data_IF_130933287845
#
_entry.id   IF_130933287845
#
_cell.length_a   1.000
_cell.length_b   1.000
_cell.length_c   1.000
_cell.angle_alpha   90.00
_cell.angle_beta   90.00
_cell.angle_gamma   90.00
#
_symmetry.space_group_name_H-M   'P 1'
#
loop_
_entity.id
_entity.type
_entity.pdbx_description
1 polymer ?
#
# COMPACT_ATOMS: atom_id res chain seq x y z
N UNK A 1 59.53 55.96 -10.90
CA UNK A 1 58.67 55.30 -11.24
C UNK A 1 58.20 54.33 -9.54
N UNK A 2 57.07 55.24 -9.23
CA UNK A 2 56.44 54.52 -7.33
C UNK A 2 55.03 53.84 -8.26
N UNK A 3 55.07 52.30 -7.90
CA UNK A 3 53.93 51.73 -7.79
C UNK A 3 53.74 51.14 -6.39
N UNK A 4 52.80 51.93 -6.17
CA UNK A 4 51.67 51.56 -5.07
C UNK A 4 50.86 50.26 -5.37
N UNK A 5 51.37 49.59 -4.20
CA UNK A 5 50.55 48.46 -4.24
C UNK A 5 49.15 48.25 -3.07
N UNK A 6 47.92 48.34 -3.69
CA UNK A 6 46.44 47.90 -2.76
C UNK A 6 46.31 46.61 -2.46
N UNK A 7 46.38 46.90 -1.23
CA UNK A 7 45.93 45.61 0.25
C UNK A 7 44.52 45.30 0.26
N UNK A 8 43.84 44.53 -0.36
CA UNK A 8 42.41 44.49 -0.39
C UNK A 8 42.05 42.93 0.45
N UNK A 9 41.64 43.19 1.34
CA UNK A 9 41.53 42.52 2.70
C UNK A 9 40.09 41.99 2.43
N UNK A 10 40.02 40.46 2.75
CA UNK A 10 39.25 39.72 1.80
C UNK A 10 37.73 39.72 3.07
N UNK A 11 36.82 39.96 2.56
CA UNK A 11 35.48 39.77 3.23
C UNK A 11 34.87 38.66 4.00
N UNK A 12 34.99 38.38 5.14
CA UNK A 12 34.16 37.28 5.80
C UNK A 12 32.64 37.25 5.24
N UNK A 13 32.24 36.38 4.63
CA UNK A 13 31.37 35.50 4.00
C UNK A 13 31.11 34.36 5.69
N UNK A 14 29.86 35.53 6.31
CA UNK A 14 29.18 34.56 7.38
C UNK A 14 27.90 33.63 6.67
N UNK A 15 28.44 32.41 6.59
CA UNK A 15 27.38 31.46 6.39
C UNK A 15 26.30 31.50 7.72
N UNK A 16 25.53 32.35 7.77
CA UNK A 16 24.17 32.05 8.59
C UNK A 16 23.69 30.82 8.43
N UNK A 17 23.62 29.67 8.86
CA UNK A 17 22.74 28.33 9.04
C UNK A 17 22.47 28.32 10.32
N UNK A 18 21.25 28.52 9.25
CA UNK A 18 19.38 28.65 10.05
C UNK A 18 19.35 27.58 10.10
N UNK A 19 19.76 26.81 11.30
CA UNK A 19 19.15 25.53 12.16
C UNK A 19 17.75 26.12 11.97
N UNK A 20 16.78 24.92 10.82
CA UNK A 20 15.31 25.05 11.14
C UNK A 20 15.31 24.19 11.96
N UNK A 21 14.83 24.68 13.08
CA UNK A 21 14.49 24.13 14.48
C UNK A 21 12.86 23.47 14.05
N UNK A 22 12.97 21.72 13.93
CA UNK A 22 11.50 21.26 13.47
C UNK A 22 11.05 21.36 14.55
N UNK A 23 10.11 22.20 14.16
CA UNK A 23 8.50 22.51 15.20
C UNK A 23 7.87 20.94 15.88
N UNK A 24 8.25 20.45 16.81
CA UNK A 24 7.19 19.45 16.94
C UNK A 24 5.98 19.37 16.71
N UNK A 25 5.81 18.54 15.51
CA UNK A 25 4.50 17.82 15.41
C UNK A 25 3.22 17.89 16.42
N UNK A 26 2.00 18.84 16.00
CA UNK A 26 1.24 18.68 17.13
C UNK A 26 0.40 17.30 17.05
N UNK A 27 -0.01 17.10 18.64
CA UNK A 27 -0.27 15.46 18.71
C UNK A 27 -1.66 15.08 17.55
N UNK A 28 -1.54 14.34 17.18
CA UNK A 28 -3.08 13.86 16.00
C UNK A 28 -3.99 14.10 16.73
N UNK A 29 -5.08 14.33 16.37
CA UNK A 29 -6.00 14.59 17.01
C UNK A 29 -7.12 12.99 16.82
N UNK A 30 -6.48 12.12 15.54
CA UNK A 30 -7.08 11.13 15.53
C UNK A 30 -6.21 10.05 15.94
N UNK A 31 -5.22 10.40 16.96
CA UNK A 31 -4.47 9.27 17.38
C UNK A 31 -4.72 7.97 18.33
N UNK A 32 -6.36 7.72 17.98
CA UNK A 32 -6.97 6.59 18.11
C UNK A 32 -7.02 5.93 16.95
N UNK A 33 -6.86 6.44 16.00
CA UNK A 33 -7.37 5.62 14.75
C UNK A 33 -5.94 5.09 14.43
N UNK A 34 -4.67 5.55 14.61
CA UNK A 34 -3.41 4.75 14.58
C UNK A 34 -3.06 3.46 15.42
N UNK A 35 -3.56 4.28 16.61
CA UNK A 35 -3.33 2.96 17.73
C UNK A 35 -3.32 1.53 17.96
N UNK A 36 -4.90 1.25 16.82
CA UNK A 36 -4.96 -0.18 16.76
C UNK A 36 -3.92 -1.05 15.60
N UNK A 37 -3.06 -0.13 14.53
CA UNK A 37 -2.50 -0.84 13.39
C UNK A 37 -0.94 -0.84 14.50
N UNK A 38 -0.66 -2.26 13.99
CA UNK A 38 0.36 -2.84 14.46
C UNK A 38 1.60 -1.73 13.50
N UNK A 39 2.75 -1.35 14.40
CA UNK A 39 4.26 -1.02 13.74
C UNK A 39 4.91 -2.23 12.74
N UNK A 40 5.27 -2.22 11.70
CA UNK A 40 5.59 -3.24 10.41
C UNK A 40 6.72 -2.99 10.14
N UNK A 41 7.89 -2.83 10.39
CA UNK A 41 9.46 -3.20 9.55
C UNK A 41 9.40 -4.14 8.63
N UNK A 42 9.83 -4.12 7.26
CA UNK A 42 10.44 -5.43 6.31
C UNK A 42 11.39 -4.44 5.30
N UNK A 43 12.05 -5.73 4.81
CA UNK A 43 12.30 -5.32 3.37
C UNK A 43 12.04 -5.83 2.76
N UNK A 44 10.67 -6.64 2.48
CA UNK A 44 9.32 -7.31 1.68
C UNK A 44 8.52 -7.86 2.25
N UNK A 45 7.37 -6.72 1.95
CA UNK A 45 6.13 -7.84 2.46
C UNK A 45 5.11 -7.72 1.31
N UNK A 46 4.62 -9.44 1.78
CA UNK A 46 3.78 -10.00 0.51
C UNK A 46 2.71 -9.22 1.64
N UNK A 47 1.84 -8.52 0.38
CA UNK A 47 -0.31 -8.88 1.11
C UNK A 47 -0.68 -9.61 0.38
N UNK A 48 -1.48 -10.35 0.85
CA UNK A 48 -2.21 -11.56 0.11
C UNK A 48 -3.65 -11.76 0.85
N UNK A 49 -4.88 -11.96 0.54
CA UNK A 49 -6.02 -11.69 0.90
C UNK A 49 -6.12 -12.74 1.69
N UNK A 50 -6.59 -12.94 3.32
CA UNK A 50 -6.54 -13.84 3.89
C UNK A 50 -7.55 -14.54 3.46
N UNK A 51 -7.33 -16.31 3.27
CA UNK A 51 -8.44 -17.12 2.65
C UNK A 51 -9.59 -17.75 4.05
N UNK A 52 -9.44 -17.42 5.24
CA UNK A 52 -9.78 -18.25 6.58
C UNK A 52 -10.58 -16.84 7.34
N UNK A 53 -9.65 -15.67 7.03
CA UNK A 53 -9.68 -14.46 7.55
C UNK A 53 -9.20 -14.36 8.66
N UNK A 54 -7.60 -15.16 8.84
CA UNK A 54 -7.08 -15.61 10.25
C UNK A 54 -5.80 -15.26 9.84
N UNK A 55 -5.07 -15.05 10.87
CA UNK A 55 -3.09 -15.25 10.86
C UNK A 55 -2.73 -13.81 10.68
N UNK A 56 -2.00 -13.53 9.69
CA UNK A 56 -1.25 -12.54 9.93
C UNK A 56 -1.86 -10.68 9.71
N UNK A 57 -2.81 -11.24 8.55
CA UNK A 57 -4.31 -10.07 8.43
C UNK A 57 -5.81 -9.96 8.73
N UNK A 58 -5.85 -10.90 10.07
CA UNK A 58 -6.77 -10.81 10.72
C UNK A 58 -6.96 -9.19 11.03
N UNK A 59 -6.01 -8.59 11.87
CA UNK A 59 -6.35 -7.27 12.10
C UNK A 59 -7.14 -6.81 13.42
N UNK A 60 -6.91 -5.54 13.86
CA UNK A 60 -8.02 -5.59 15.09
C UNK A 60 -9.24 -4.91 14.50
N UNK A 61 -10.40 -5.13 14.88
CA UNK A 61 -11.63 -4.47 14.77
C UNK A 61 -11.13 -3.08 14.56
N UNK A 62 -12.22 -2.28 13.99
CA UNK A 62 -12.16 -0.76 13.85
C UNK A 62 -13.75 -0.27 14.81
N UNK A 63 -13.57 0.20 15.43
CA UNK A 63 -14.77 1.01 15.42
C UNK A 63 -15.83 1.87 14.57
N UNK A 64 -16.81 2.44 14.97
CA UNK A 64 -17.49 3.45 14.01
C UNK A 64 -16.62 4.52 14.09
N UNK A 65 -15.92 5.06 15.10
CA UNK A 65 -15.57 6.50 15.25
C UNK A 65 -14.44 6.46 14.59
N UNK A 66 -13.45 5.52 14.83
CA UNK A 66 -12.45 5.40 13.45
C UNK A 66 -12.72 4.57 12.18
N UNK A 67 -14.14 4.58 12.25
CA UNK A 67 -14.31 4.13 10.29
C UNK A 67 -14.62 5.65 9.63
N UNK A 68 -15.80 6.43 10.19
CA UNK A 68 -15.89 7.38 10.00
C UNK A 68 -14.64 8.18 9.40
N UNK A 69 -13.32 7.97 9.55
CA UNK A 69 -12.17 8.45 9.31
C UNK A 69 -11.86 8.18 7.43
N UNK A 70 -12.42 7.23 7.60
CA UNK A 70 -12.20 6.36 5.67
C UNK A 70 -12.91 7.08 5.00
N UNK A 71 -12.64 6.94 3.57
CA UNK A 71 -13.20 7.43 2.69
C UNK A 71 -14.57 6.84 2.41
N UNK A 72 -15.64 7.70 2.20
CA UNK A 72 -17.28 7.12 2.67
C UNK A 72 -17.79 5.97 1.46
N UNK A 73 -16.84 6.26 0.40
CA UNK A 73 -17.10 4.56 -0.51
C UNK A 73 -16.92 3.10 0.33
N UNK A 74 -15.92 3.56 1.60
CA UNK A 74 -15.28 2.67 2.25
C UNK A 74 -16.32 2.31 3.55
N UNK A 75 -16.65 3.20 4.11
CA UNK A 75 -17.17 3.54 5.17
C UNK A 75 -18.90 3.09 5.01
N UNK A 76 -19.30 4.02 4.07
CA UNK A 76 -20.50 3.97 4.14
C UNK A 76 -21.70 3.00 3.64
N UNK A 77 -20.68 1.76 2.51
CA UNK A 77 -20.88 1.20 1.97
C UNK A 77 -21.44 -0.36 2.40
N UNK A 78 -20.86 -0.34 3.86
CA UNK A 78 -20.71 -1.49 4.77
C UNK A 78 -20.35 -1.17 5.71
N UNK A 79 -21.23 -0.09 6.41
CA UNK A 79 -21.50 0.56 7.75
C UNK A 79 -22.69 -0.65 8.42
N UNK A 80 -21.71 -1.29 9.28
CA UNK A 80 -22.54 -2.69 9.58
C UNK A 80 -21.91 -2.19 10.88
N UNK A 81 -22.80 -2.90 12.27
CA UNK A 81 -21.97 -3.20 14.14
C UNK A 81 -21.62 -4.43 14.15
N UNK A 82 -20.14 -5.00 14.08
CA UNK A 82 -18.96 -4.05 13.69
C UNK A 82 -18.73 -3.65 12.35
N UNK A 83 -18.28 -2.83 11.92
CA UNK A 83 -18.35 -2.20 10.77
C UNK A 83 -17.10 -3.06 9.51
N UNK A 84 -16.94 -3.81 9.77
CA UNK A 84 -15.87 -4.61 9.30
C UNK A 84 -14.65 -3.90 8.39
N UNK A 85 -14.34 -3.36 9.47
CA UNK A 85 -13.06 -2.59 8.61
C UNK A 85 -12.12 -3.46 10.14
N UNK A 86 -10.44 -3.28 9.67
CA UNK A 86 -9.69 -3.93 10.47
C UNK A 86 -8.25 -3.51 10.35
N UNK A 87 -8.10 -2.79 11.48
CA UNK A 87 -6.61 -2.49 11.30
C UNK A 87 -5.58 -3.61 10.98
N UNK A 88 -4.12 -3.42 10.25
CA UNK A 88 -3.45 -4.67 10.19
C UNK A 88 -2.17 -3.74 10.38
N UNK A 89 -1.38 -2.79 10.23
CA UNK A 89 0.07 -2.52 10.14
C UNK A 89 0.13 -1.40 9.43
N UNK A 90 1.00 -0.26 10.00
CA UNK A 90 1.26 0.97 9.68
C UNK A 90 2.77 0.86 9.42
N UNK A 91 3.02 1.41 8.72
CA UNK A 91 4.85 2.45 8.54
C UNK A 91 5.21 3.40 7.46
N UNK A 92 6.19 3.53 7.70
CA UNK A 92 6.35 4.81 6.42
C UNK A 92 6.22 5.04 5.72
N UNK A 93 5.63 5.87 4.73
CA UNK A 93 5.50 5.44 2.83
C UNK A 93 6.66 6.59 2.54
N UNK A 94 6.49 7.78 3.26
CA UNK A 94 7.11 8.88 2.58
C UNK A 94 7.78 10.05 3.94
N UNK A 95 8.46 11.41 3.13
CA UNK A 95 8.08 12.27 5.00
C UNK A 95 6.58 12.62 4.55
N UNK A 96 6.19 13.11 6.19
CA UNK A 96 5.16 12.83 6.33
C UNK A 96 3.80 12.61 5.96
N UNK A 97 4.24 10.99 5.27
CA UNK A 97 2.98 10.24 4.57
C UNK A 97 3.20 8.95 6.23
N UNK A 98 2.09 8.45 6.61
CA UNK A 98 2.12 7.31 7.27
C UNK A 98 1.30 6.00 6.54
N UNK A 99 2.06 4.83 5.88
CA UNK A 99 0.84 3.47 5.30
C UNK A 99 -0.05 3.19 6.11
N UNK A 100 -0.94 2.79 6.58
CA UNK A 100 -2.42 2.42 6.80
C UNK A 100 -2.74 1.02 6.12
N UNK A 101 -2.01 -0.27 6.32
CA UNK A 101 -2.93 -1.52 6.20
C UNK A 101 -3.88 -1.89 6.13
N UNK A 102 -5.32 -2.03 5.84
CA UNK A 102 -6.13 -2.32 6.46
C UNK A 102 -6.92 -3.20 6.19
N UNK A 103 -7.24 -3.83 6.55
CA UNK A 103 -8.22 -5.07 5.68
C UNK A 103 -9.82 -4.32 6.00
N UNK A 104 -10.49 -4.49 4.69
CA UNK A 104 -11.58 -3.79 4.46
C UNK A 104 -12.93 -4.69 3.33
N UNK A 105 -13.90 -4.51 3.81
CA UNK A 105 -14.94 -5.03 3.21
C UNK A 105 -15.00 -5.13 1.99
N UNK A 106 -15.59 -6.12 1.10
CA UNK A 106 -15.87 -6.39 -0.24
C UNK A 106 -17.23 -7.13 -0.53
N UNK A 107 -17.14 -7.44 -1.71
CA UNK A 107 -18.27 -8.24 -2.10
C UNK A 107 -19.28 -8.79 -1.23
N UNK A 108 -18.25 -10.10 -0.77
CA UNK A 108 -19.20 -11.37 -0.16
C UNK A 108 -18.62 -11.21 1.87
N UNK A 109 -17.18 -10.93 1.47
CA UNK A 109 -16.35 -11.02 3.02
C UNK A 109 -15.21 -10.11 3.10
N UNK A 110 -15.03 -9.46 4.03
CA UNK A 110 -14.17 -8.47 4.70
C UNK A 110 -12.65 -8.76 4.49
N UNK A 111 -12.38 -9.61 2.73
CA UNK A 111 -11.13 -9.75 2.76
C UNK A 111 -10.37 -9.07 1.74
N UNK A 112 -10.66 -7.63 1.40
CA UNK A 112 -9.89 -6.76 0.62
C UNK A 112 -9.27 -5.93 1.24
N UNK A 113 -7.99 -6.12 1.42
CA UNK A 113 -6.39 -5.42 1.78
C UNK A 113 -6.04 -4.14 1.15
N UNK A 114 -6.36 -2.97 1.35
CA UNK A 114 -5.68 -1.81 1.04
C UNK A 114 -4.84 -0.68 2.25
N UNK A 115 -4.26 -0.54 1.36
CA UNK A 115 -3.45 0.62 1.80
C UNK A 115 -3.45 2.34 1.70
N UNK A 116 -3.88 2.83 2.69
CA UNK A 116 -4.60 4.20 3.34
C UNK A 116 -3.61 4.72 3.19
N UNK A 117 -3.07 6.39 2.99
CA UNK A 117 -2.02 7.43 2.88
C UNK A 117 -2.75 8.29 3.72
N UNK A 118 -2.06 8.02 5.04
CA UNK A 118 -2.05 9.06 6.05
C UNK A 118 -1.59 10.14 6.15
N UNK A 119 -2.24 11.24 6.00
CA UNK A 119 -1.06 12.71 5.97
C UNK A 119 -0.81 13.14 7.34
N UNK A 120 0.10 12.96 8.14
CA UNK A 120 0.24 13.58 9.27
C UNK A 120 0.21 15.38 9.52
N UNK A 121 0.07 15.94 8.44
CA UNK A 121 -0.07 17.62 8.38
C UNK A 121 -1.70 17.73 8.58
N UNK A 122 -2.12 17.01 7.33
CA UNK A 122 -3.67 17.20 7.34
C UNK A 122 -4.61 15.98 8.12
N UNK A 123 -3.76 15.24 9.07
CA UNK A 123 -4.48 14.76 10.00
C UNK A 123 -5.21 13.90 9.51
N UNK A 124 -5.14 13.09 8.76
CA UNK A 124 -6.53 12.61 7.85
C UNK A 124 -6.08 11.47 6.59
N UNK A 125 -6.88 10.59 5.82
CA UNK A 125 -6.33 10.04 5.14
C UNK A 125 -6.77 10.66 4.12
N UNK A 126 -6.16 10.44 2.78
CA UNK A 126 -6.23 11.77 1.55
C UNK A 126 -6.31 10.67 0.29
N UNK A 127 -5.31 9.36 0.48
CA UNK A 127 -6.03 8.51 -0.92
C UNK A 127 -5.86 7.19 -0.51
N UNK A 128 -6.13 6.10 -1.48
CA UNK A 128 -5.88 4.55 -0.50
C UNK A 128 -5.36 3.43 -1.70
N UNK A 129 -5.16 2.47 -2.13
CA UNK A 129 -5.18 1.60 -3.37
C UNK A 129 -4.96 0.39 -2.55
N UNK A 130 -5.70 -0.68 -3.60
CA UNK A 130 -6.08 -2.08 -3.02
C UNK A 130 -4.95 -2.67 -4.03
N UNK A 131 -4.20 -3.84 -2.85
CA UNK A 131 -3.19 -4.28 -2.53
C UNK A 131 -3.52 -6.10 -3.03
N UNK A 132 -4.42 -6.14 -1.99
CA UNK A 132 -4.98 -7.32 -2.59
C UNK A 132 -6.34 -7.80 -2.20
N UNK A 133 -7.14 -9.13 -3.08
CA UNK A 133 -7.90 -9.34 -3.24
C UNK A 133 -8.54 -10.60 -3.32
N UNK A 134 -9.81 -12.20 -3.34
CA UNK A 134 -10.17 -12.56 -3.69
C UNK A 134 -11.83 -12.40 -3.61
N UNK A 135 -11.66 -13.12 -5.09
CA UNK A 135 -13.72 -13.34 -5.20
C UNK A 135 -13.75 -14.13 -6.04
N UNK A 136 -14.74 -14.46 -6.52
CA UNK A 136 -15.39 -15.56 -7.31
C UNK A 136 -16.54 -16.01 -7.26
N UNK A 137 -17.42 -16.21 -8.58
CA UNK A 137 -18.97 -16.36 -8.63
C UNK A 137 -18.25 -16.67 -10.38
N UNK A 138 -19.79 -17.71 -10.34
CA UNK A 138 -20.55 -18.73 -11.37
C UNK A 138 -19.36 -19.07 -12.27
N UNK A 139 -18.12 -19.59 -11.68
CA UNK A 139 -16.91 -20.28 -12.47
C UNK A 139 -15.65 -19.30 -12.71
N UNK A 140 -15.97 -17.88 -12.76
CA UNK A 140 -14.43 -16.76 -12.85
C UNK A 140 -14.49 -17.15 -10.95
N UNK A 141 -12.76 -16.85 -10.83
CA UNK A 141 -12.17 -16.12 -10.07
C UNK A 141 -10.57 -15.85 -10.04
N UNK A 142 -11.01 -14.89 -8.95
CA UNK A 142 -10.45 -13.50 -9.29
C UNK A 142 -9.17 -13.44 -8.07
N UNK A 143 -7.79 -13.30 -8.13
CA UNK A 143 -7.11 -13.47 -7.14
C UNK A 143 -5.89 -11.78 -7.57
N UNK A 144 -5.71 -10.73 -6.32
CA UNK A 144 -4.96 -9.79 -6.70
C UNK A 144 -4.03 -10.44 -5.29
N UNK A 145 -2.91 -10.12 -5.62
CA UNK A 145 -1.76 -9.94 -4.20
C UNK A 145 -0.83 -9.12 -4.55
N UNK A 146 -0.04 -8.53 -3.64
CA UNK A 146 1.43 -7.22 -4.18
C UNK A 146 2.43 -7.54 -3.20
N UNK A 147 3.31 -7.49 -3.50
CA UNK A 147 4.45 -7.30 -2.81
C UNK A 147 4.87 -5.44 -2.35
N UNK A 148 5.41 -5.40 -1.50
CA UNK A 148 5.84 -4.06 -0.94
C UNK A 148 7.44 -4.30 -0.88
N UNK A 149 7.85 -4.09 -1.14
CA UNK A 149 9.83 -3.99 -1.16
C UNK A 149 10.02 -1.98 -1.37
N UNK A 150 11.31 -2.24 -1.13
CA UNK A 150 12.17 -1.40 -0.90
C UNK A 150 13.04 -1.16 -2.60
N UNK A 151 12.90 0.13 -2.99
CA UNK A 151 14.07 -0.18 -4.57
C UNK A 151 15.01 0.37 -4.26
N UNK A 152 16.35 0.34 -4.87
CA UNK A 152 17.36 0.79 -4.82
C UNK A 152 17.73 1.85 -4.07
N UNK A 153 16.93 2.78 -4.63
CA UNK A 153 16.83 4.45 -3.73
C UNK A 153 16.45 4.42 -2.34
N UNK A 154 15.70 3.45 -1.93
CA UNK A 154 15.35 3.33 -0.62
C UNK A 154 13.32 3.53 -1.11
N UNK A 155 13.37 3.87 -1.60
CA UNK A 155 11.78 4.62 -2.55
C UNK A 155 10.65 2.86 -2.23
N UNK A 156 9.72 3.27 -1.48
CA UNK A 156 8.73 2.15 -1.53
C UNK A 156 8.19 1.88 -3.08
N UNK A 157 8.01 0.76 -2.96
CA UNK A 157 7.34 0.09 -4.46
C UNK A 157 6.92 -1.16 -4.34
N UNK A 158 5.48 -1.45 -4.84
CA UNK A 158 4.71 -2.56 -4.69
C UNK A 158 4.39 -2.99 -6.31
N UNK A 159 5.04 -4.80 -6.20
CA UNK A 159 4.57 -5.07 -7.12
C UNK A 159 3.18 -5.72 -6.77
N UNK A 160 2.11 -5.72 -7.80
CA UNK A 160 0.50 -5.97 -8.11
C UNK A 160 0.77 -7.00 -9.17
N UNK A 161 0.17 -8.68 -8.57
CA UNK A 161 0.03 -9.47 -9.41
C UNK A 161 -1.87 -9.92 -9.44
N UNK A 162 -2.25 -9.75 -10.60
CA UNK A 162 -3.42 -10.57 -11.23
C UNK A 162 -3.47 -11.12 -11.82
N UNK A 163 -4.21 -12.50 -11.16
CA UNK A 163 -5.06 -13.80 -11.59
C UNK A 163 -6.51 -14.13 -12.14
N UNK A 164 -6.82 -14.19 -13.08
CA UNK A 164 -7.92 -14.33 -13.34
C UNK A 164 -8.26 -15.75 -14.33
N UNK A 165 -9.46 -16.82 -13.74
CA UNK A 165 -9.58 -18.30 -13.80
C UNK A 165 -11.09 -17.98 -14.34
N UNK A 166 -11.16 -18.92 -15.36
CA UNK A 166 -12.41 -19.33 -15.83
C UNK A 166 -12.81 -20.60 -15.88
N UNK A 167 -14.02 -20.72 -15.94
CA UNK A 167 -14.21 -22.32 -15.79
C UNK A 167 -15.25 -22.98 -17.04
N UNK A 168 -14.49 -23.12 -18.56
CA UNK A 168 -15.03 -23.09 -19.60
C UNK A 168 -16.59 -24.42 -19.69
N UNK A 169 -16.35 -24.90 -18.44
CA UNK A 169 -17.11 -25.88 -18.80
C UNK A 169 -18.67 -25.46 -18.05
N UNK A 170 -19.08 -23.96 -17.73
CA UNK A 170 -20.24 -23.60 -17.47
C UNK A 170 -20.83 -23.05 -18.68
N UNK A 171 -19.95 -22.95 -19.60
CA UNK A 171 -20.73 -22.64 -20.77
C UNK A 171 -20.91 -23.94 -21.69
N UNK A 172 -19.93 -24.69 -21.88
CA UNK A 172 -19.81 -26.15 -22.85
C UNK A 172 -19.42 -27.36 -21.37
N UNK A 173 -20.63 -28.32 -21.38
CA UNK A 173 -19.95 -28.83 -20.00
C UNK A 173 -19.07 -30.29 -20.45
N UNK A 174 -18.85 -30.21 -22.16
CA UNK A 174 -17.78 -30.96 -22.14
C UNK A 174 -16.35 -30.10 -22.13
N UNK A 175 -16.35 -29.09 -22.22
CA UNK A 175 -14.69 -28.49 -21.92
C UNK A 175 -14.77 -28.51 -20.67
N UNK A 176 -14.11 -28.91 -20.38
CA UNK A 176 -13.53 -29.30 -18.44
C UNK A 176 -11.97 -28.73 -18.22
N UNK A 177 -11.67 -27.75 -19.54
CA UNK A 177 -10.12 -26.59 -19.29
C UNK A 177 -10.91 -25.46 -18.60
N UNK A 178 -9.75 -24.52 -18.26
CA UNK A 178 -9.55 -23.18 -17.04
C UNK A 178 -9.09 -22.57 -18.14
N UNK A 179 -9.71 -21.33 -18.31
CA UNK A 179 -9.44 -19.91 -19.07
C UNK A 179 -8.48 -18.99 -18.05
N UNK A 180 -6.67 -19.07 -18.37
CA UNK A 180 -6.28 -18.26 -17.07
C UNK A 180 -5.28 -17.25 -17.36
N UNK A 181 -5.68 -15.83 -17.06
CA UNK A 181 -4.46 -14.64 -17.12
C UNK A 181 -4.16 -14.35 -16.36
N UNK A 182 -3.04 -14.09 -16.64
CA UNK A 182 -2.10 -13.16 -15.27
C UNK A 182 -1.29 -12.06 -15.90
N UNK A 183 -1.55 -10.61 -14.84
CA UNK A 183 -0.92 -9.63 -15.56
C UNK A 183 -0.21 -8.98 -14.26
N UNK A 184 0.74 -7.78 -14.49
CA UNK A 184 1.36 -7.33 -13.69
C UNK A 184 1.35 -6.09 -13.29
N UNK A 185 1.62 -5.09 -12.45
CA UNK A 185 1.25 -3.94 -12.18
C UNK A 185 2.58 -3.44 -11.24
N UNK A 186 3.88 -2.59 -11.96
CA UNK A 186 4.10 -1.60 -10.77
C UNK A 186 3.71 -0.65 -10.12
N UNK A 187 3.87 -0.51 -9.13
CA UNK A 187 3.55 1.06 -8.49
C UNK A 187 4.47 1.84 -7.19
N UNK A 188 4.64 2.79 -7.32
CA UNK A 188 5.64 3.28 -6.36
C UNK A 188 4.74 3.95 -5.28
N UNK A 189 4.88 4.10 -4.31
CA UNK A 189 4.25 4.31 -3.06
C UNK A 189 4.57 5.07 -2.37
N UNK A 190 5.77 5.78 -2.60
CA UNK A 190 6.25 6.73 -1.91
C UNK A 190 6.08 8.14 -2.38
N UNK A 191 4.66 8.52 -2.34
CA UNK A 191 4.07 9.80 -2.62
C UNK A 191 2.73 9.72 -1.63
N UNK A 192 1.99 11.05 -2.52
CA UNK A 192 0.57 11.31 -1.16
C UNK A 192 -0.35 10.23 -2.05
N UNK A 193 -0.10 9.23 -3.08
CA UNK A 193 -1.02 8.31 -3.45
C UNK A 193 -0.29 7.00 -4.22
N UNK A 194 -0.41 6.32 -4.13
CA UNK A 194 0.22 5.47 -5.03
C UNK A 194 -0.18 5.95 -7.20
N UNK A 195 1.30 5.84 -7.43
CA UNK A 195 1.40 5.83 -9.27
C UNK A 195 2.01 4.78 -9.58
N UNK A 196 1.34 4.53 -10.72
CA UNK A 196 1.90 3.54 -11.95
C UNK A 196 2.86 3.79 -12.23
N UNK A 197 4.01 3.00 -12.46
CA UNK A 197 5.49 2.87 -12.78
C UNK A 197 5.32 2.63 -14.48
N UNK A 198 4.54 1.13 -13.94
CA UNK A 198 4.76 0.33 -14.95
C UNK A 198 3.35 -0.76 -15.53
N UNK A 199 3.02 -1.31 -16.31
CA UNK A 199 2.30 -2.49 -16.65
C UNK A 199 2.55 -3.34 -17.91
N UNK A 200 4.04 -3.47 -18.56
CA UNK A 200 4.46 -4.52 -19.10
C UNK A 200 4.30 -5.38 -18.02
N UNK A 201 3.43 -6.34 -18.40
CA UNK A 201 3.41 -7.95 -18.10
C UNK A 201 4.62 -8.77 -18.06
N UNK A 202 5.03 -8.49 -18.91
CA UNK A 202 6.27 -9.36 -19.42
C UNK A 202 7.52 -9.29 -19.09
N UNK A 203 7.35 -8.26 -18.93
CA UNK A 203 9.02 -7.34 -18.60
C UNK A 203 9.11 -7.47 -16.99
N UNK A 204 7.37 -6.86 -16.00
CA UNK A 204 7.23 -7.09 -14.32
C UNK A 204 7.40 -8.89 -14.23
N UNK A 205 7.12 -9.40 -15.07
CA UNK A 205 7.18 -11.37 -14.55
C UNK A 205 8.29 -11.09 -14.98
N UNK A 206 9.56 -11.19 -15.72
CA UNK A 206 10.77 -11.59 -15.99
C UNK A 206 11.73 -10.89 -14.97
N UNK A 207 11.49 -9.73 -14.41
CA UNK A 207 12.21 -9.11 -13.43
C UNK A 207 12.00 -9.37 -11.96
N UNK A 208 11.09 -9.43 -11.01
CA UNK A 208 10.20 -9.74 -10.23
C UNK A 208 9.51 -11.61 -10.30
N UNK A 209 9.83 -12.61 -10.80
CA UNK A 209 9.92 -14.05 -10.92
C UNK A 209 10.21 -14.39 -9.79
N UNK A 210 11.16 -14.16 -9.26
CA UNK A 210 11.82 -14.56 -7.83
C UNK A 210 11.07 -14.36 -6.34
N UNK A 211 9.93 -13.05 -6.86
CA UNK A 211 9.19 -12.80 -5.24
C UNK A 211 7.87 -13.40 -5.90
N UNK A 212 7.90 -13.86 -6.86
CA UNK A 212 5.94 -14.84 -7.34
C UNK A 212 6.54 -16.00 -7.57
N UNK A 213 7.58 -17.00 -7.18
CA UNK A 213 7.62 -18.04 -7.31
C UNK A 213 6.84 -19.05 -6.40
N UNK A 214 7.13 -18.56 -4.94
CA UNK A 214 6.31 -18.82 -3.78
C UNK A 214 4.93 -19.45 -4.19
N UNK A 215 4.29 -18.68 -5.12
CA UNK A 215 2.58 -18.89 -5.28
C UNK A 215 2.14 -20.21 -6.38
N UNK A 216 3.46 -20.59 -6.85
CA UNK A 216 3.59 -21.89 -8.15
C UNK A 216 3.68 -23.11 -7.19
N UNK A 217 3.64 -23.15 -5.74
CA UNK A 217 3.67 -24.26 -5.15
C UNK A 217 2.78 -24.11 -3.91
N UNK A 218 1.69 -23.45 -3.67
CA UNK A 218 0.73 -23.07 -2.73
C UNK A 218 -0.56 -22.84 -3.35
N UNK A 219 -0.97 -24.64 -3.53
CA UNK A 219 -2.56 -24.21 -3.83
C UNK A 219 -3.38 -24.14 -2.21
N UNK A 220 -3.84 -22.91 -2.70
CA UNK A 220 -4.86 -22.58 -1.55
C UNK A 220 -5.31 -22.74 -0.20
#
# INVERSE_FOLDING_TARGET
>A
LLLAACNEKPASTGENNTVQKEEPLAESRNAGLLAPFREKDFDTLWVCSPADLKGEYEGVPLDSAAAVLFPPEIAEKHFSDPPGLFAVYRFPLAPGFTGLLARTPDWYVPNSLKLFYWNQKADSITSYVELAQVWGDAGDFHRKDAWIFRAADSSLQALVWFYEEHDNSLEMPSDKTKTVRQSYALLALSGPRADTLSKDSAALASRFGHLTRKLAGDPY
#
